data_IF_790158893485
#
_entry.id   IF_790158893485
#
_cell.length_a   1.000
_cell.length_b   1.000
_cell.length_c   1.000
_cell.angle_alpha   90.00
_cell.angle_beta   90.00
_cell.angle_gamma   90.00
#
_symmetry.space_group_name_H-M   'P 1'
#
loop_
_entity.id
_entity.type
_entity.pdbx_description
1 polymer ?
#
# COMPACT_ATOMS: atom_id res chain seq x y z
N UNK A 1 -35.35 -57.15 1.92
CA UNK A 1 -34.68 -55.71 1.33
C UNK A 1 -33.70 -55.02 2.02
N UNK A 2 -32.60 -55.51 1.95
CA UNK A 2 -31.78 -54.28 2.65
C UNK A 2 -31.05 -53.04 2.48
N UNK A 3 -31.32 -52.56 2.66
CA UNK A 3 -30.81 -51.01 2.74
C UNK A 3 -29.50 -50.31 2.81
N UNK A 4 -28.63 -50.43 2.13
CA UNK A 4 -27.16 -49.87 2.31
C UNK A 4 -26.82 -48.63 2.45
N UNK A 5 -26.59 -48.04 3.63
CA UNK A 5 -25.94 -46.29 3.92
C UNK A 5 -25.00 -46.38 3.00
N UNK A 6 -24.44 -44.94 2.76
CA UNK A 6 -23.93 -44.72 1.60
C UNK A 6 -22.33 -44.30 2.95
N UNK A 7 -20.96 -44.70 2.51
CA UNK A 7 -19.67 -44.94 2.94
C UNK A 7 -19.46 -43.31 2.54
N UNK A 8 -18.89 -42.64 3.92
CA UNK A 8 -18.47 -40.97 3.66
C UNK A 8 -16.97 -41.47 3.00
N UNK A 9 -16.55 -40.48 2.33
CA UNK A 9 -15.60 -40.21 1.69
C UNK A 9 -13.80 -40.16 2.59
N UNK A 10 -13.38 -40.84 2.65
CA UNK A 10 -11.87 -40.74 3.45
C UNK A 10 -11.37 -39.23 3.41
N UNK A 11 -10.97 -38.62 4.24
CA UNK A 11 -9.91 -37.45 4.30
C UNK A 11 -8.37 -37.57 3.53
N UNK A 12 -8.09 -36.63 2.88
CA UNK A 12 -7.05 -35.82 2.27
C UNK A 12 -6.53 -35.15 3.24
N UNK A 13 -5.22 -35.48 3.96
CA UNK A 13 -4.44 -34.96 4.79
C UNK A 13 -3.21 -34.41 4.17
N UNK A 14 -3.47 -33.36 4.18
CA UNK A 14 -2.08 -32.05 3.29
C UNK A 14 -0.86 -32.36 4.26
N UNK A 15 -0.08 -32.48 3.49
CA UNK A 15 1.52 -32.75 3.77
C UNK A 15 1.73 -31.44 5.20
N UNK A 16 1.55 -31.25 6.28
CA UNK A 16 2.06 -30.04 7.25
C UNK A 16 3.68 -30.56 7.14
N UNK A 17 4.66 -29.52 6.54
CA UNK A 17 6.23 -29.97 7.01
C UNK A 17 6.19 -27.92 7.77
N UNK A 18 6.23 -27.73 9.31
CA UNK A 18 6.89 -27.45 9.89
C UNK A 18 8.15 -26.76 9.32
N UNK A 19 8.13 -25.50 8.88
CA UNK A 19 8.93 -24.58 8.64
C UNK A 19 9.23 -24.11 9.75
N UNK A 20 10.51 -24.36 10.46
CA UNK A 20 10.84 -23.86 11.66
C UNK A 20 10.87 -22.28 11.60
N UNK A 21 10.82 -21.57 12.17
CA UNK A 21 11.01 -20.02 12.75
C UNK A 21 12.45 -19.10 12.23
N UNK A 22 12.75 -19.13 11.17
CA UNK A 22 14.11 -18.52 11.30
C UNK A 22 14.20 -17.00 11.98
N UNK A 23 14.33 -17.25 13.06
CA UNK A 23 14.61 -15.95 13.70
C UNK A 23 16.20 -15.19 13.33
N UNK A 24 15.88 -14.43 12.34
CA UNK A 24 16.78 -13.56 11.54
C UNK A 24 16.91 -11.97 12.13
N UNK A 25 17.63 -12.30 13.31
CA UNK A 25 18.03 -11.21 14.18
C UNK A 25 19.38 -10.76 13.49
N UNK A 26 19.15 -10.10 12.55
CA UNK A 26 20.28 -9.12 11.86
C UNK A 26 19.95 -7.68 12.50
N UNK A 27 20.72 -6.99 12.92
CA UNK A 27 20.38 -5.57 13.40
C UNK A 27 20.69 -4.61 12.25
N UNK A 28 19.62 -4.06 12.15
CA UNK A 28 19.09 -3.08 11.10
C UNK A 28 20.29 -2.15 11.17
N UNK A 29 21.41 -1.96 10.59
CA UNK A 29 22.39 -1.08 11.29
C UNK A 29 22.10 0.39 10.20
N UNK A 30 21.87 1.34 10.75
CA UNK A 30 21.31 2.62 10.40
C UNK A 30 22.21 2.53 8.54
N UNK A 31 22.02 3.12 7.76
CA UNK A 31 22.28 3.57 6.62
C UNK A 31 23.33 4.22 6.90
N UNK A 32 25.17 4.20 6.71
CA UNK A 32 26.09 5.14 7.09
C UNK A 32 26.08 6.46 6.30
N UNK A 33 24.79 7.31 6.73
CA UNK A 33 25.00 8.80 6.24
C UNK A 33 23.42 9.19 6.51
N UNK A 34 23.46 10.68 6.60
CA UNK A 34 22.00 11.34 6.83
C UNK A 34 21.54 10.94 5.46
N UNK A 35 20.17 10.69 5.94
CA UNK A 35 19.05 10.78 4.25
C UNK A 35 18.95 12.07 3.69
N UNK A 36 19.15 12.12 2.42
CA UNK A 36 18.71 13.22 1.41
C UNK A 36 17.79 14.19 2.19
N UNK A 37 17.17 15.43 1.87
CA UNK A 37 16.02 16.11 2.18
C UNK A 37 16.06 16.73 1.11
N UNK A 38 14.67 15.99 0.35
CA UNK A 38 13.63 16.54 -0.91
C UNK A 38 13.25 18.04 -0.22
N UNK A 39 14.00 19.17 -1.82
CA UNK A 39 13.70 20.47 -1.38
C UNK A 39 12.20 20.81 -1.65
N UNK A 40 11.78 20.29 -2.97
CA UNK A 40 10.41 20.94 -3.31
C UNK A 40 9.69 19.31 -4.53
N UNK A 41 8.53 19.28 -4.88
CA UNK A 41 7.70 18.55 -5.64
C UNK A 41 8.63 18.41 -7.02
N UNK A 42 9.47 19.19 -7.67
CA UNK A 42 9.74 18.75 -8.92
C UNK A 42 11.05 17.41 -8.45
N UNK A 43 11.79 17.77 -7.54
CA UNK A 43 12.94 17.28 -7.29
C UNK A 43 12.22 15.36 -6.76
N UNK A 44 11.29 15.68 -5.87
CA UNK A 44 10.27 14.10 -5.59
C UNK A 44 10.65 13.83 -6.67
N UNK A 45 9.51 14.14 -7.88
CA UNK A 45 8.92 13.62 -8.83
C UNK A 45 10.28 12.57 -9.74
N UNK A 46 11.57 13.88 -9.85
CA UNK A 46 12.92 13.38 -10.59
C UNK A 46 13.46 11.88 -9.76
N UNK A 47 13.26 12.11 -8.27
CA UNK A 47 13.91 10.99 -7.70
C UNK A 47 12.91 9.74 -7.36
N UNK A 48 12.06 9.92 -7.76
CA UNK A 48 10.76 8.89 -7.97
C UNK A 48 11.22 8.16 -9.01
N UNK A 49 11.34 9.20 -10.33
CA UNK A 49 11.86 8.61 -11.57
C UNK A 49 12.82 7.65 -11.61
N UNK A 50 13.96 7.70 -10.95
CA UNK A 50 15.39 7.44 -11.39
C UNK A 50 15.09 6.10 -10.09
N UNK A 51 14.15 6.44 -9.25
CA UNK A 51 14.09 4.86 -8.18
C UNK A 51 13.42 3.81 -8.75
N UNK A 52 12.05 4.15 -9.53
CA UNK A 52 12.02 3.30 -10.60
C UNK A 52 12.52 2.90 -11.68
N UNK A 53 13.28 3.47 -12.02
CA UNK A 53 14.02 2.98 -13.51
C UNK A 53 15.05 1.85 -13.30
N UNK A 54 15.26 2.41 -11.83
CA UNK A 54 16.70 1.74 -11.15
C UNK A 54 15.91 0.50 -10.53
N UNK A 55 14.73 0.14 -10.19
CA UNK A 55 14.38 -1.23 -9.52
C UNK A 55 13.29 -2.22 -10.56
N UNK A 56 13.06 -1.28 -11.31
CA UNK A 56 12.30 -2.25 -12.29
C UNK A 56 13.02 -3.33 -12.88
N UNK A 57 14.11 -3.62 -13.23
CA UNK A 57 14.96 -5.02 -13.89
C UNK A 57 14.88 -5.69 -12.89
N UNK A 58 14.80 -5.78 -11.04
CA UNK A 58 14.67 -6.74 -10.37
C UNK A 58 13.58 -6.86 -10.15
N UNK A 59 12.37 -6.51 -10.50
CA UNK A 59 11.21 -6.73 -10.05
C UNK A 59 10.73 -8.21 -10.28
N UNK A 60 10.88 -8.62 -10.91
CA UNK A 60 10.46 -9.60 -11.89
C UNK A 60 11.01 -11.18 -10.89
N UNK A 61 12.34 -10.74 -10.40
CA UNK A 61 13.19 -11.97 -9.71
C UNK A 61 12.87 -11.41 -8.30
N UNK A 62 12.61 -10.61 -7.90
CA UNK A 62 12.21 -10.68 -6.56
C UNK A 62 10.72 -11.05 -6.07
N UNK A 63 9.71 -10.87 -7.24
CA UNK A 63 8.23 -11.39 -6.84
C UNK A 63 8.68 -12.99 -6.80
N UNK A 64 9.10 -13.46 -8.29
CA UNK A 64 9.72 -14.80 -8.20
C UNK A 64 9.93 -15.80 -7.13
N UNK A 65 11.27 -15.20 -6.48
CA UNK A 65 12.07 -15.79 -5.27
C UNK A 65 11.45 -15.81 -4.13
N UNK A 66 10.40 -14.18 -4.18
CA UNK A 66 9.98 -13.49 -3.15
C UNK A 66 11.63 -13.24 -2.23
N UNK A 67 11.87 -12.45 -2.57
CA UNK A 67 13.34 -11.87 -2.46
C UNK A 67 13.20 -10.41 -1.89
N UNK A 68 13.21 -10.37 -0.67
CA UNK A 68 12.68 -9.24 0.08
C UNK A 68 13.66 -7.74 -0.10
N UNK A 69 12.59 -6.88 -0.48
CA UNK A 69 13.94 -5.18 -0.90
C UNK A 69 14.82 -4.56 -0.29
N UNK A 70 15.42 -5.02 0.32
CA UNK A 70 16.03 -4.52 1.83
C UNK A 70 17.12 -3.38 0.87
N UNK A 71 17.63 -3.56 0.35
CA UNK A 71 18.72 -2.90 -0.63
C UNK A 71 18.05 -1.26 -1.70
N UNK A 72 16.39 -1.81 -2.05
CA UNK A 72 15.51 -0.93 -2.71
C UNK A 72 15.24 0.14 -1.73
N UNK A 73 14.68 -0.75 -0.42
CA UNK A 73 14.19 0.14 0.86
C UNK A 73 15.27 0.99 1.52
N UNK A 74 16.47 0.69 1.53
CA UNK A 74 17.24 1.69 1.79
C UNK A 74 17.83 2.69 0.98
N UNK A 75 17.87 2.49 -0.32
CA UNK A 75 17.92 3.54 -1.20
C UNK A 75 17.05 4.62 -0.86
N UNK A 76 15.30 3.86 -1.02
CA UNK A 76 14.51 4.61 -1.03
C UNK A 76 14.78 5.46 0.37
N UNK A 77 15.14 5.33 1.55
CA UNK A 77 15.47 5.82 2.87
C UNK A 77 16.33 6.95 2.64
N UNK A 78 17.84 6.70 1.87
CA UNK A 78 19.04 7.69 1.37
C UNK A 78 18.00 8.73 0.63
N UNK A 79 17.42 8.14 0.11
CA UNK A 79 17.01 9.28 -1.12
C UNK A 79 16.41 10.61 -0.98
N UNK A 80 15.70 10.48 0.41
CA UNK A 80 14.83 11.46 1.25
C UNK A 80 13.56 11.69 1.13
N UNK A 81 12.67 10.63 -0.06
CA UNK A 81 11.48 10.82 -0.63
C UNK A 81 10.67 9.95 0.74
N UNK A 82 11.25 9.53 1.56
CA UNK A 82 10.01 8.70 2.55
C UNK A 82 9.67 10.08 3.97
N UNK A 83 10.75 11.07 3.70
CA UNK A 83 10.58 12.56 4.24
C UNK A 83 9.52 14.07 3.62
N UNK A 84 9.05 13.52 2.49
CA UNK A 84 8.82 14.49 1.88
C UNK A 84 7.20 15.14 1.84
N UNK A 85 6.27 14.37 3.06
CA UNK A 85 5.05 14.99 3.47
C UNK A 85 5.50 15.98 4.83
N UNK A 86 6.81 15.70 5.38
CA UNK A 86 7.24 16.58 6.33
C UNK A 86 6.99 17.50 6.23
N UNK A 87 6.17 18.79 6.92
CA UNK A 87 6.36 20.19 6.92
C UNK A 87 7.66 20.77 6.97
N UNK A 88 7.20 21.89 6.51
CA UNK A 88 8.23 22.86 6.07
C UNK A 88 8.68 23.34 7.41
N UNK A 89 8.20 24.02 8.28
CA UNK A 89 8.36 23.90 9.94
C UNK A 89 9.52 23.37 10.36
N UNK A 90 9.42 22.18 10.15
CA UNK A 90 10.26 21.01 10.75
C UNK A 90 11.17 20.92 9.57
N UNK A 91 11.46 21.27 8.58
CA UNK A 91 12.22 20.86 7.47
C UNK A 91 12.13 20.29 6.32
N UNK A 92 10.75 20.01 5.77
CA UNK A 92 10.51 18.62 5.01
C UNK A 92 10.00 19.61 3.97
N UNK A 93 9.93 18.62 2.43
CA UNK A 93 9.18 20.02 1.53
C UNK A 93 8.25 19.95 1.15
N UNK A 94 7.72 19.23 2.29
CA UNK A 94 5.42 19.57 2.54
C UNK A 94 5.20 19.80 1.16
N UNK A 95 5.51 18.34 0.23
CA UNK A 95 5.02 18.54 -0.98
C UNK A 95 3.23 18.34 -1.26
N UNK A 96 2.82 18.72 -2.41
CA UNK A 96 1.35 18.47 -2.87
C UNK A 96 1.01 16.70 -2.41
N UNK A 97 -0.35 16.50 -2.07
CA UNK A 97 -0.86 15.41 -2.56
C UNK A 97 -0.68 14.65 -3.64
N UNK A 98 -0.89 15.60 -4.76
CA UNK A 98 -0.89 15.28 -6.34
C UNK A 98 0.70 14.84 -6.18
N UNK A 99 1.90 15.23 -5.76
CA UNK A 99 3.23 14.63 -5.99
C UNK A 99 3.33 13.53 -5.19
N UNK A 100 2.98 13.67 -4.24
CA UNK A 100 3.02 12.02 -3.23
C UNK A 100 2.24 11.15 -4.27
N UNK A 101 1.47 11.47 -4.32
CA UNK A 101 0.71 10.19 -5.31
C UNK A 101 0.97 9.83 -6.58
N UNK A 102 1.88 10.71 -7.33
CA UNK A 102 2.41 10.38 -8.40
C UNK A 102 3.61 9.77 -8.32
N UNK A 103 4.64 10.18 -7.20
CA UNK A 103 5.69 9.44 -6.28
C UNK A 103 5.15 7.86 -6.83
N UNK A 104 4.13 7.60 -5.61
CA UNK A 104 3.25 6.32 -5.55
C UNK A 104 3.62 5.44 -6.98
N UNK A 105 2.21 6.22 -7.66
CA UNK A 105 2.11 5.62 -8.96
C UNK A 105 3.47 5.08 -9.78
N UNK A 106 4.72 6.29 -9.76
CA UNK A 106 6.02 5.93 -10.66
C UNK A 106 6.43 4.67 -10.10
N UNK A 107 6.76 4.75 -8.69
CA UNK A 107 7.11 3.69 -8.00
C UNK A 107 6.78 2.24 -8.13
N UNK A 108 5.14 2.32 -8.57
CA UNK A 108 4.11 0.78 -7.98
C UNK A 108 4.66 0.49 -10.07
N UNK A 109 4.43 1.53 -10.85
CA UNK A 109 5.00 1.05 -12.03
C UNK A 109 6.39 0.14 -12.73
N UNK A 110 6.66 0.19 -11.48
CA UNK A 110 8.12 -0.45 -11.66
C UNK A 110 8.45 -2.06 -10.59
N UNK A 111 7.61 -1.57 -9.38
CA UNK A 111 7.58 -2.50 -8.20
C UNK A 111 6.88 -2.09 -7.29
N UNK A 112 5.53 -3.04 -8.05
CA UNK A 112 4.14 -2.29 -6.92
C UNK A 112 4.18 -3.06 -4.96
N UNK A 113 5.09 -3.89 -5.22
CA UNK A 113 5.35 -4.29 -3.68
C UNK A 113 6.01 -3.38 -3.03
N UNK A 114 7.28 -3.09 -3.60
CA UNK A 114 8.04 -1.63 -3.32
C UNK A 114 7.23 -0.72 -2.64
N UNK A 115 6.48 0.04 -3.86
CA UNK A 115 5.50 1.13 -3.56
C UNK A 115 4.40 0.95 -2.26
N UNK A 116 3.98 0.19 -2.45
CA UNK A 116 3.21 -0.73 -0.97
C UNK A 116 4.10 -0.03 0.00
N UNK A 117 5.19 -1.01 0.75
CA UNK A 117 5.50 -0.78 1.69
C UNK A 117 5.88 0.06 2.87
N UNK A 118 5.80 1.66 1.67
CA UNK A 118 5.61 3.05 2.63
C UNK A 118 4.70 3.91 2.80
N UNK A 119 3.64 2.89 1.44
CA UNK A 119 1.99 3.37 2.30
C UNK A 119 1.41 4.03 3.29
N UNK A 120 1.81 3.26 4.52
CA UNK A 120 1.48 3.51 5.93
C UNK A 120 2.43 4.07 6.46
N UNK A 121 3.70 4.35 5.76
CA UNK A 121 4.35 5.11 6.73
C UNK A 121 4.05 6.84 6.41
N UNK A 122 3.52 6.79 4.96
CA UNK A 122 2.48 8.35 5.16
C UNK A 122 1.54 8.76 6.04
N UNK A 123 0.80 7.37 5.90
CA UNK A 123 -0.55 7.36 6.88
C UNK A 123 -0.34 8.16 8.15
N UNK A 124 1.16 7.33 8.67
CA UNK A 124 0.78 7.45 10.17
C UNK A 124 2.11 9.05 9.85
N UNK A 125 2.66 9.52 9.03
CA UNK A 125 3.13 10.50 9.30
C UNK A 125 1.61 11.71 9.25
N UNK A 126 0.95 11.48 8.45
CA UNK A 126 -0.13 12.54 8.73
C UNK A 126 -1.18 12.46 10.18
N UNK A 127 -0.58 11.30 10.35
CA UNK A 127 -1.79 10.99 11.71
C UNK A 127 -1.03 11.96 12.67
N UNK A 128 0.46 12.12 12.75
CA UNK A 128 1.73 12.62 13.48
C UNK A 128 0.85 14.01 13.35
N UNK A 129 0.84 15.11 11.96
CA UNK A 129 0.23 16.26 11.18
C UNK A 129 -0.54 16.57 11.97
N UNK A 130 -1.92 15.32 12.10
CA UNK A 130 -3.22 16.08 12.53
C UNK A 130 -3.04 15.88 14.64
N UNK A 131 -2.54 15.24 14.60
CA UNK A 131 -2.69 15.18 16.46
C UNK A 131 -1.46 14.72 17.12
N UNK A 132 -0.26 14.84 16.87
CA UNK A 132 0.69 15.15 17.56
C UNK A 132 0.77 15.91 18.44
N UNK A 133 1.20 15.36 19.28
CA UNK A 133 1.79 17.24 20.56
C UNK A 133 2.91 18.12 19.40
N UNK A 134 3.39 19.00 19.95
CA UNK A 134 4.85 19.66 19.16
C UNK A 134 5.99 18.77 19.64
N UNK A 135 5.99 18.05 20.80
CA UNK A 135 7.12 17.62 21.11
C UNK A 135 7.50 15.98 20.45
N UNK A 136 6.17 15.38 19.74
CA UNK A 136 5.85 14.04 19.44
C UNK A 136 5.79 14.46 17.54
N UNK A 137 5.58 15.44 17.69
CA UNK A 137 6.04 16.12 15.87
C UNK A 137 6.79 16.81 15.56
N UNK A 138 8.21 17.13 16.81
CA UNK A 138 9.23 17.32 16.36
C UNK A 138 10.21 16.10 16.33
N UNK A 139 10.53 15.66 17.14
CA UNK A 139 11.22 14.35 17.64
C UNK A 139 10.66 13.34 16.11
N UNK A 140 9.50 12.67 15.75
CA UNK A 140 9.44 11.89 15.20
C UNK A 140 9.40 12.46 13.36
N UNK A 141 9.55 13.65 13.07
CA UNK A 141 9.46 14.69 12.24
C UNK A 141 11.04 14.13 11.60
N UNK A 142 11.97 14.58 12.65
CA UNK A 142 13.53 14.49 12.83
C UNK A 142 13.74 12.48 12.30
N UNK A 143 13.04 11.94 12.91
CA UNK A 143 13.60 10.57 12.34
C UNK A 143 13.29 10.35 11.53
N UNK A 144 11.91 10.61 10.19
CA UNK A 144 11.60 10.78 8.76
C UNK A 144 12.27 11.11 8.45
N UNK A 145 13.22 12.36 8.84
CA UNK A 145 14.17 13.21 7.97
C UNK A 145 15.82 12.61 7.78
N UNK A 146 15.82 11.68 8.70
CA UNK A 146 16.48 11.13 9.19
C UNK A 146 16.95 9.56 8.09
N UNK A 147 15.72 9.48 7.56
CA UNK A 147 15.37 8.26 6.92
C UNK A 147 14.55 7.26 7.46
N UNK A 148 14.59 7.22 8.61
CA UNK A 148 13.36 6.46 9.44
C UNK A 148 12.46 6.10 8.79
N UNK A 149 11.89 4.45 9.32
CA UNK A 149 10.52 3.88 8.71
C UNK A 149 9.70 3.45 9.61
N UNK A 150 8.52 3.80 9.09
CA UNK A 150 7.60 3.40 10.06
C UNK A 150 6.67 2.15 9.14
N UNK A 151 6.45 1.52 9.93
CA UNK A 151 5.63 -0.08 9.48
C UNK A 151 4.20 -0.22 9.52
N UNK A 152 3.46 -0.84 9.76
CA UNK A 152 1.87 -0.95 9.87
C UNK A 152 1.47 -2.22 10.90
N UNK A 153 1.14 -1.60 11.48
CA UNK A 153 0.08 -2.52 13.32
C UNK A 153 -0.69 -1.97 13.33
N UNK A 154 -2.22 -2.27 12.06
CA UNK A 154 -3.65 -1.66 12.34
C UNK A 154 -4.75 -2.58 12.37
N UNK A 155 -4.37 -3.85 11.40
CA UNK A 155 -5.48 -4.97 11.04
C UNK A 155 -5.30 -6.21 12.22
N UNK A 156 -6.59 -6.64 12.69
CA UNK A 156 -6.32 -8.22 13.54
C UNK A 156 -6.94 -9.22 12.36
N UNK A 157 -6.75 -10.62 13.05
CA UNK A 157 -7.63 -11.45 11.90
C UNK A 157 -8.59 -12.42 13.53
N UNK A 158 -9.62 -12.56 12.81
CA UNK A 158 -10.44 -13.30 13.37
C UNK A 158 -11.16 -12.36 14.46
N UNK A 159 -11.28 -11.12 14.15
CA UNK A 159 -12.50 -10.30 14.35
C UNK A 159 -13.57 -9.95 13.74
N UNK A 160 -14.93 -9.59 14.64
CA UNK A 160 -16.04 -9.31 13.69
C UNK A 160 -15.98 -8.60 12.17
N UNK A 161 -15.30 -7.42 12.44
CA UNK A 161 -14.96 -6.53 11.33
C UNK A 161 -13.61 -5.81 11.31
N UNK A 162 -13.36 -4.95 10.43
CA UNK A 162 -11.74 -4.58 10.31
C UNK A 162 -11.29 -3.72 11.68
N UNK A 163 -12.79 -2.71 12.08
CA UNK A 163 -12.78 -1.92 13.37
C UNK A 163 -12.87 -2.42 14.22
N UNK A 164 -13.03 -3.69 14.86
CA UNK A 164 -13.49 -4.64 16.31
C UNK A 164 -11.52 -4.83 16.60
N UNK A 165 -11.33 -3.63 17.29
CA UNK A 165 -9.85 -4.28 17.55
C UNK A 165 -9.72 -4.75 19.16
N UNK A 166 -9.01 -5.79 19.27
CA UNK A 166 -8.46 -6.55 20.36
C UNK A 166 -7.56 -5.52 21.14
N UNK A 167 -6.69 -5.27 20.65
CA UNK A 167 -4.91 -4.85 21.08
C UNK A 167 -4.93 -3.66 22.14
N UNK A 168 -4.85 -3.97 23.17
CA UNK A 168 -4.85 -2.94 24.38
C UNK A 168 -3.75 -2.19 24.89
N UNK A 169 -3.80 -0.92 25.36
CA UNK A 169 -3.14 -0.03 25.31
C UNK A 169 -3.28 0.58 27.09
N UNK A 170 -2.79 -0.50 28.14
CA UNK A 170 -3.23 -0.41 29.86
C UNK A 170 -2.18 0.50 30.12
N UNK A 171 -2.87 1.69 31.02
CA UNK A 171 -2.06 2.60 31.48
C UNK A 171 -0.81 2.02 32.62
N UNK A 172 0.28 2.53 32.46
CA UNK A 172 1.25 1.56 33.54
C UNK A 172 2.45 2.68 33.84
N UNK A 173 2.38 2.91 35.28
CA UNK A 173 3.37 4.07 35.71
C UNK A 173 3.01 5.32 35.33
N UNK A 174 3.69 6.03 34.31
CA UNK A 174 4.32 7.25 33.69
C UNK A 174 3.72 7.03 32.41
N UNK A 175 3.49 5.55 31.45
CA UNK A 175 3.20 5.29 30.54
C UNK A 175 1.87 4.60 30.06
N UNK A 176 2.08 3.02 29.35
CA UNK A 176 1.17 2.12 29.06
C UNK A 176 1.87 1.24 28.75
N UNK A 177 1.55 0.05 28.91
CA UNK A 177 1.77 -1.59 28.34
C UNK A 177 0.85 -1.21 27.37
N UNK A 178 1.41 -1.99 26.37
CA UNK A 178 0.81 -2.57 25.13
C UNK A 178 0.72 -3.82 24.57
N UNK A 179 -0.28 -4.70 24.34
CA UNK A 179 -0.69 -6.29 24.19
C UNK A 179 -1.55 -6.32 23.14
N UNK A 180 -1.09 -7.24 22.38
CA UNK A 180 -2.00 -7.95 20.98
C UNK A 180 -1.42 -8.69 20.05
N UNK A 181 -1.98 -8.52 18.83
CA UNK A 181 -1.44 -9.04 17.94
C UNK A 181 -2.01 -8.43 16.29
N UNK A 182 -1.46 -8.32 15.71
CA UNK A 182 -1.43 -7.25 14.44
C UNK A 182 -1.05 -8.08 13.39
N UNK A 183 -1.78 -8.40 12.32
CA UNK A 183 -1.90 -9.33 11.04
C UNK A 183 -1.83 -8.46 9.40
N UNK A 184 -1.59 -8.66 8.85
CA UNK A 184 -1.08 -7.96 7.44
C UNK A 184 -0.49 -6.76 7.59
N UNK A 185 0.62 -6.52 8.84
CA UNK A 185 1.80 -5.38 8.92
C UNK A 185 2.82 -5.44 8.07
N UNK A 186 2.34 -4.74 6.83
CA UNK A 186 3.22 -3.84 5.54
C UNK A 186 3.87 -3.36 6.39
N UNK A 187 5.25 -3.50 5.66
CA UNK A 187 6.50 -2.85 6.06
C UNK A 187 6.60 -2.95 7.37
N UNK A 188 6.67 -3.60 8.44
CA UNK A 188 6.89 -3.54 9.66
C UNK A 188 8.37 -4.18 9.64
N UNK A 189 8.24 -5.35 8.91
CA UNK A 189 9.77 -6.19 8.60
C UNK A 189 10.95 -5.37 8.72
N UNK A 190 10.89 -4.13 7.91
CA UNK A 190 11.77 -3.34 7.28
C UNK A 190 11.83 -1.82 8.11
N UNK A 191 10.86 -1.73 9.27
CA UNK A 191 10.45 -0.42 9.85
C UNK A 191 11.62 -0.67 10.66
N UNK A 192 11.63 0.78 11.61
CA UNK A 192 12.27 1.38 12.60
C UNK A 192 11.67 1.47 13.49
N UNK A 193 10.30 2.00 13.47
CA UNK A 193 9.21 2.55 14.54
C UNK A 193 8.03 1.42 13.62
N UNK A 194 7.21 0.98 14.72
CA UNK A 194 5.80 0.35 14.36
C UNK A 194 4.86 1.46 15.13
N UNK A 195 3.87 1.97 14.47
CA UNK A 195 2.51 2.68 15.07
C UNK A 195 1.77 1.24 15.02
N UNK A 196 1.64 1.29 16.35
CA UNK A 196 0.26 -0.24 16.32
C UNK A 196 -1.00 1.33 17.01
N UNK A 197 -2.00 0.06 16.20
CA UNK A 197 -3.13 1.12 16.74
C UNK A 197 -4.06 -0.07 17.80
N UNK A 198 -4.12 0.83 18.59
CA UNK A 198 -5.06 -0.24 20.34
C UNK A 198 -5.73 1.05 20.88
N UNK A 199 -6.55 -0.42 21.45
CA UNK A 199 -7.52 0.41 22.35
C UNK A 199 -7.19 1.04 24.24
N UNK A 200 -7.09 1.83 24.16
CA UNK A 200 -6.44 2.71 25.42
C UNK A 200 -7.82 3.11 26.31
N UNK A 201 -7.26 4.27 26.55
CA UNK A 201 -8.38 5.05 27.79
C UNK A 201 -10.18 5.49 27.05
N UNK A 202 -11.02 4.65 27.80
CA UNK A 202 -12.05 4.80 27.50
C UNK A 202 -12.71 3.99 26.15
N UNK A 203 -11.79 3.12 26.19
CA UNK A 203 -11.68 1.78 25.05
C UNK A 203 -11.91 2.86 23.81
N UNK A 204 -11.26 3.63 23.42
CA UNK A 204 -11.05 4.36 22.24
C UNK A 204 -9.64 4.14 21.47
N UNK A 205 -9.85 4.19 19.97
CA UNK A 205 -8.29 4.46 19.32
C UNK A 205 -7.57 5.25 19.75
N UNK A 206 -6.22 4.35 20.02
CA UNK A 206 -4.82 5.16 20.09
C UNK A 206 -3.71 5.05 19.23
N UNK A 207 -2.73 5.58 18.75
CA UNK A 207 -1.63 4.88 17.68
C UNK A 207 -0.79 5.16 18.91
N UNK A 208 -0.03 4.01 19.13
CA UNK A 208 1.01 4.09 19.93
C UNK A 208 2.45 3.38 19.26
N UNK A 209 3.24 4.38 18.95
CA UNK A 209 4.39 4.37 18.13
C UNK A 209 5.95 3.51 19.47
N UNK A 210 5.84 2.18 18.77
CA UNK A 210 6.70 1.59 19.36
C UNK A 210 7.96 1.03 18.52
N UNK A 211 9.53 1.41 19.14
CA UNK A 211 10.57 0.68 18.39
C UNK A 211 10.45 -0.76 18.01
N UNK A 212 10.62 -1.15 16.33
CA UNK A 212 10.37 -2.41 16.18
C UNK A 212 11.36 -3.54 16.79
N UNK A 213 12.55 -3.33 17.52
CA UNK A 213 12.94 -4.00 18.46
C UNK A 213 12.91 -3.74 20.03
N UNK A 214 11.73 -3.17 20.18
CA UNK A 214 11.12 -3.06 21.75
C UNK A 214 10.84 -4.65 22.32
N UNK A 215 11.93 -4.62 23.34
CA UNK A 215 11.38 -5.97 24.14
C UNK A 215 9.70 -6.26 24.77
N UNK A 216 9.52 -7.24 24.52
CA UNK A 216 7.32 -7.46 23.79
C UNK A 216 7.58 -7.49 22.01
N UNK A 217 7.58 -6.85 21.18
CA UNK A 217 7.93 -6.69 19.95
C UNK A 217 8.43 -7.70 19.25
N UNK A 218 7.29 -8.50 18.45
CA UNK A 218 7.93 -9.54 17.89
C UNK A 218 7.09 -9.90 16.24
N UNK A 219 8.29 -9.30 15.17
CA UNK A 219 7.87 -9.50 13.63
C UNK A 219 7.89 -10.29 12.65
N UNK A 220 7.19 -11.58 12.39
CA UNK A 220 6.95 -12.32 12.13
C UNK A 220 7.20 -12.29 10.48
N UNK A 221 8.22 -12.97 9.63
CA UNK A 221 7.86 -12.91 8.39
C UNK A 221 7.02 -14.50 7.48
N UNK A 222 5.56 -14.28 7.91
CA UNK A 222 4.55 -15.06 7.68
C UNK A 222 3.79 -14.49 6.77
N UNK A 223 4.14 -14.04 6.03
CA UNK A 223 3.29 -13.35 4.72
C UNK A 223 3.48 -14.36 3.80
N UNK A 224 2.37 -15.26 3.17
CA UNK A 224 2.21 -15.52 2.02
C UNK A 224 0.93 -15.52 1.14
N UNK A 225 0.99 -14.25 0.64
CA UNK A 225 0.20 -13.80 -0.29
C UNK A 225 0.57 -13.90 -1.87
N UNK A 226 0.05 -14.33 -2.83
CA UNK A 226 -0.41 -14.81 -3.68
C UNK A 226 0.49 -13.47 -4.67
N UNK A 227 0.11 -12.35 -4.42
CA UNK A 227 0.90 -11.15 -5.22
C UNK A 227 1.41 -10.42 -4.01
N UNK A 228 1.77 -9.27 -4.18
CA UNK A 228 2.37 -8.21 -3.10
C UNK A 228 3.41 -9.18 -2.34
N UNK A 229 4.35 -9.72 -3.09
CA UNK A 229 4.70 -11.16 -1.92
C UNK A 229 6.11 -10.68 -1.34
N UNK A 230 6.67 -9.21 -1.52
CA UNK A 230 7.67 -9.00 -0.91
C UNK A 230 7.15 -7.85 0.01
N UNK A 231 5.82 -7.94 0.41
CA UNK A 231 5.73 -6.32 1.04
C UNK A 231 5.86 -6.94 2.45
N UNK A 232 6.62 -8.14 2.46
CA UNK A 232 6.49 -9.13 4.49
C UNK A 232 5.25 -8.27 5.44
N UNK A 233 4.12 -8.11 4.64
CA UNK A 233 2.73 -8.50 5.09
C UNK A 233 1.81 -8.98 6.47
N UNK A 234 3.20 -9.64 6.89
CA UNK A 234 3.23 -10.98 8.45
C UNK A 234 2.29 -10.27 9.51
N UNK A 235 2.69 -10.92 10.58
CA UNK A 235 2.46 -10.66 12.00
C UNK A 235 3.32 -9.84 12.78
N UNK A 236 2.79 -8.73 13.35
CA UNK A 236 3.03 -8.44 14.60
C UNK A 236 2.53 -9.36 16.14
N UNK A 237 3.55 -9.36 16.81
CA UNK A 237 2.96 -10.06 18.47
C UNK A 237 3.73 -8.61 19.26
N UNK A 238 2.98 -8.58 20.10
CA UNK A 238 2.83 -7.58 21.42
C UNK A 238 2.73 -7.95 22.55
N UNK A 239 3.98 -8.24 23.31
CA UNK A 239 3.71 -9.05 25.00
C UNK A 239 4.12 -8.22 25.71
N UNK A 240 2.83 -7.01 26.61
CA UNK A 240 3.81 -6.53 27.43
C UNK A 240 4.38 -5.33 27.02
N UNK A 241 4.41 -4.59 26.14
CA UNK A 241 5.24 -4.24 25.66
C UNK A 241 5.45 -2.07 26.25
N UNK A 242 6.65 -1.92 27.02
CA UNK A 242 6.53 -0.71 27.70
C UNK A 242 6.30 0.23 26.36
N UNK A 243 5.25 1.68 26.53
CA UNK A 243 5.52 2.70 25.54
C UNK A 243 4.95 3.68 26.54
N UNK A 244 6.41 4.68 26.75
CA UNK A 244 5.97 6.22 26.94
C UNK A 244 4.92 6.52 26.18
N UNK A 245 4.32 7.52 27.48
CA UNK A 245 3.48 8.58 27.21
C UNK A 245 3.46 9.58 26.05
N UNK A 246 4.76 9.99 25.69
CA UNK A 246 4.79 10.93 24.95
C UNK A 246 5.32 10.39 23.30
N UNK A 247 4.65 8.93 23.52
CA UNK A 247 4.35 7.78 22.27
C UNK A 247 3.05 7.53 21.68
N UNK A 248 2.45 7.93 22.08
CA UNK A 248 0.65 8.07 22.23
C UNK A 248 0.02 9.03 21.63
N UNK A 249 -0.60 8.21 20.34
CA UNK A 249 -1.41 9.64 19.63
C UNK A 249 -2.89 9.39 20.17
N UNK A 250 -3.49 10.34 20.11
CA UNK A 250 -5.64 9.81 20.79
C UNK A 250 -5.72 10.27 19.53
N UNK A 251 -5.82 9.02 18.52
CA UNK A 251 -6.30 8.82 17.01
C UNK A 251 -7.56 9.28 16.76
N UNK A 252 -8.55 8.40 17.70
CA UNK A 252 -9.80 8.55 17.74
C UNK A 252 -10.49 10.27 17.58
N UNK A 253 -9.36 10.69 18.17
CA UNK A 253 -9.79 12.66 18.14
C UNK A 253 -9.69 13.10 16.32
N UNK A 254 -8.71 12.21 15.24
CA UNK A 254 -8.72 12.71 13.98
C UNK A 254 -10.67 12.91 13.42
N UNK A 255 -11.17 11.79 13.81
CA UNK A 255 -12.76 11.92 13.53
C UNK A 255 -13.66 12.19 14.03
N UNK A 256 -13.18 13.68 14.64
CA UNK A 256 -14.41 14.12 15.37
C UNK A 256 -14.50 15.17 14.48
N UNK A 257 -13.90 15.90 13.31
CA UNK A 257 -14.19 16.57 12.56
C UNK A 257 -13.69 16.68 10.98
N UNK A 258 -13.93 17.63 10.21
CA UNK A 258 -13.73 17.29 8.59
C UNK A 258 -12.19 16.50 8.91
N UNK A 259 -12.14 15.93 8.52
CA UNK A 259 -10.45 15.17 8.06
C UNK A 259 -10.45 14.48 6.41
N UNK A 260 -8.86 14.02 6.49
CA UNK A 260 -8.19 13.50 4.96
C UNK A 260 -7.90 12.87 5.54
N UNK A 261 -7.70 11.84 6.25
CA UNK A 261 -6.80 10.67 6.46
C UNK A 261 -7.45 9.26 5.60
N UNK A 262 -8.29 9.58 5.66
CA UNK A 262 -9.20 8.23 4.65
C UNK A 262 -8.85 8.54 3.45
N UNK A 263 -9.07 9.82 2.85
CA UNK A 263 -9.07 9.69 1.59
C UNK A 263 -7.19 10.10 1.53
N UNK A 264 -6.59 10.23 1.95
CA UNK A 264 -4.95 10.49 1.76
C UNK A 264 -4.70 8.93 1.96
N UNK A 265 -5.40 8.06 2.35
CA UNK A 265 -4.61 6.81 2.90
C UNK A 265 -4.95 5.64 1.48
N UNK A 266 -6.56 5.97 1.24
CA UNK A 266 -7.14 5.40 -0.31
C UNK A 266 -6.72 5.84 -0.82
N UNK A 267 -6.10 7.42 -1.41
CA UNK A 267 -5.55 8.01 -2.11
C UNK A 267 -3.94 7.03 -2.93
N UNK A 268 -3.41 6.87 -2.13
CA UNK A 268 -1.98 6.00 -2.44
C UNK A 268 -2.56 4.81 -2.76
N UNK A 269 -3.23 4.29 -2.61
CA UNK A 269 -3.74 2.89 -3.11
C UNK A 269 -4.82 2.93 -4.17
N UNK A 270 -4.93 4.05 -4.70
CA UNK A 270 -5.55 4.39 -6.27
C UNK A 270 -4.15 4.96 -7.12
N UNK A 271 -3.09 5.41 -6.77
CA UNK A 271 -1.88 5.16 -7.38
C UNK A 271 -1.16 4.30 -7.49
N UNK A 272 -1.13 3.18 -6.64
CA UNK A 272 -0.43 2.11 -6.80
C UNK A 272 -1.21 0.95 -7.82
N UNK A 273 -2.20 1.05 -7.56
CA UNK A 273 -2.98 0.23 -9.20
C UNK A 273 -2.95 1.11 -10.36
N UNK A 274 -3.19 2.03 -10.40
CA UNK A 274 -3.01 2.72 -11.52
C UNK A 274 -1.18 2.66 -11.63
N UNK A 275 -0.62 2.52 -11.05
CA UNK A 275 0.92 1.98 -11.67
C UNK A 275 0.66 0.43 -11.58
N UNK A 276 0.52 -0.34 -11.29
CA UNK A 276 0.23 -2.05 -11.64
C UNK A 276 -0.26 -1.61 -13.30
N UNK A 277 -1.53 -1.07 -13.43
CA UNK A 277 -2.00 -0.91 -14.41
C UNK A 277 -0.85 -0.76 -15.66
N UNK A 278 -0.13 0.49 -15.30
CA UNK A 278 1.03 1.27 -16.61
C UNK A 278 1.67 0.01 -16.57
N UNK A 279 2.06 -0.70 -15.84
CA UNK A 279 3.50 -1.54 -15.78
C UNK A 279 3.16 -2.80 -16.59
N UNK A 280 2.01 -3.12 -16.34
CA UNK A 280 1.49 -4.35 -17.15
C UNK A 280 0.78 -4.03 -18.33
N UNK A 281 0.74 -3.01 -18.84
CA UNK A 281 0.14 -2.30 -20.11
C UNK A 281 1.98 -2.35 -20.90
N UNK A 282 3.11 -1.74 -20.53
CA UNK A 282 4.27 -1.28 -21.00
C UNK A 282 5.11 -3.09 -21.03
N UNK A 283 4.84 -3.02 -20.68
CA UNK A 283 5.44 -5.01 -20.04
C UNK A 283 4.70 -5.77 -21.31
N UNK A 284 3.30 -5.66 -21.92
CA UNK A 284 2.28 -6.50 -22.46
C UNK A 284 3.01 -5.48 -23.93
N UNK A 285 3.29 -4.92 -23.92
CA UNK A 285 3.57 -4.00 -25.27
C UNK A 285 4.89 -4.52 -25.46
N UNK A 286 5.73 -4.15 -24.86
CA UNK A 286 7.29 -4.90 -25.22
C UNK A 286 7.16 -6.09 -25.47
N UNK A 287 6.90 -7.11 -24.63
CA UNK A 287 6.75 -8.88 -24.98
C UNK A 287 5.65 -8.57 -26.38
N UNK A 288 4.72 -8.01 -26.67
CA UNK A 288 4.03 -7.84 -28.24
C UNK A 288 5.17 -7.55 -29.48
N UNK A 289 5.96 -6.70 -29.32
CA UNK A 289 6.46 -6.23 -29.79
C UNK A 289 7.93 -6.95 -30.25
N UNK A 290 8.28 -7.73 -29.21
CA UNK A 290 9.48 -8.96 -28.94
C UNK A 290 9.51 -9.92 -29.08
N UNK A 291 8.63 -10.27 -28.93
CA UNK A 291 8.00 -12.02 -28.62
C UNK A 291 7.42 -13.00 -28.97
N UNK A 292 6.52 -11.93 -28.91
CA UNK A 292 4.90 -12.67 -29.86
C UNK A 292 5.25 -13.25 -31.47
N UNK A 293 4.09 -13.83 -31.49
CA UNK A 293 4.38 -14.03 -33.33
C UNK A 293 2.85 -13.77 -34.07
N UNK A 294 2.93 -13.29 -35.16
CA UNK A 294 1.72 -13.12 -36.17
C UNK A 294 1.17 -14.05 -35.61
N UNK A 295 -0.59 -14.08 -36.07
CA UNK A 295 -1.61 -15.15 -36.45
C UNK A 295 -1.29 -15.49 -37.61
N UNK A 296 -1.03 -16.37 -37.96
CA UNK A 296 -1.14 -17.28 -39.49
C UNK A 296 -2.06 -16.10 -40.39
N UNK A 297 -3.16 -16.03 -39.98
CA UNK A 297 -4.28 -15.60 -40.99
C UNK A 297 -4.20 -14.58 -40.83
N UNK A 298 -3.30 -13.31 -40.72
CA UNK A 298 -3.46 -11.98 -40.21
C UNK A 298 -2.96 -11.61 -41.28
N UNK A 299 -1.72 -11.97 -42.07
CA UNK A 299 -1.26 -11.27 -43.26
C UNK A 299 -0.24 -10.49 -43.02
N UNK A 300 -0.14 -10.42 -41.60
CA UNK A 300 1.42 -9.08 -41.27
C UNK A 300 2.42 -10.16 -41.14
N UNK A 301 3.54 -9.62 -40.89
CA UNK A 301 5.08 -10.01 -40.56
C UNK A 301 5.18 -10.08 -39.19
N UNK A 302 4.73 -9.61 -38.01
CA UNK A 302 4.55 -9.14 -36.71
C UNK A 302 3.73 -8.59 -36.11
N UNK A 303 3.59 -9.56 -34.94
CA UNK A 303 2.17 -9.67 -34.52
C UNK A 303 1.91 -7.75 -33.89
N UNK A 304 2.63 -7.19 -33.96
CA UNK A 304 2.44 -5.67 -33.52
C UNK A 304 1.86 -4.91 -35.06
N UNK A 305 1.76 -5.58 -35.72
CA UNK A 305 1.09 -4.40 -36.93
C UNK A 305 -0.29 -5.40 -36.83
N UNK A 306 -0.85 -6.16 -36.08
CA UNK A 306 -2.49 -6.78 -35.75
C UNK A 306 -3.02 -5.17 -35.91
N UNK A 307 -4.23 -5.52 -37.12
CA UNK A 307 -5.16 -4.20 -36.62
C UNK A 307 -5.97 -4.50 -34.94
N UNK A 308 -6.32 -6.06 -34.92
CA UNK A 308 -7.28 -6.58 -33.85
C UNK A 308 -6.20 -6.05 -32.41
N UNK A 309 -4.47 -6.31 -32.54
CA UNK A 309 -3.70 -6.15 -31.35
C UNK A 309 -3.75 -4.72 -31.30
N UNK A 310 -3.70 -4.20 -32.34
CA UNK A 310 -3.52 -2.57 -32.58
C UNK A 310 -4.53 -1.77 -31.70
N UNK A 311 -6.10 -2.34 -32.09
CA UNK A 311 -7.34 -2.09 -31.39
C UNK A 311 -7.54 -2.21 -29.64
N UNK A 312 -6.89 -3.46 -29.19
CA UNK A 312 -7.28 -4.01 -28.22
C UNK A 312 -6.19 -3.45 -27.04
N UNK A 313 -4.73 -2.52 -27.78
CA UNK A 313 -3.73 -1.96 -26.66
C UNK A 313 -4.45 -0.42 -26.64
N UNK A 314 -5.41 -0.15 -27.75
CA UNK A 314 -5.77 1.16 -27.69
C UNK A 314 -7.03 1.95 -26.74
N UNK A 315 -7.85 0.47 -26.50
CA UNK A 315 -8.83 0.26 -25.44
C UNK A 315 -8.31 -0.13 -24.06
N UNK A 316 -7.03 -0.69 -24.16
CA UNK A 316 -6.72 -0.79 -22.26
C UNK A 316 -5.56 0.77 -22.26
N UNK A 317 -4.77 1.45 -22.92
CA UNK A 317 -4.60 2.41 -23.31
C UNK A 317 -5.46 3.66 -22.14
N UNK A 318 -7.15 3.79 -23.31
CA UNK A 318 -7.93 4.64 -22.65
C UNK A 318 -8.06 4.14 -21.04
N UNK A 319 -8.61 3.38 -21.02
CA UNK A 319 -8.55 2.44 -19.34
C UNK A 319 -7.75 2.71 -18.14
N UNK A 320 -6.21 3.11 -18.77
CA UNK A 320 -5.91 3.52 -17.63
C UNK A 320 -5.45 4.85 -17.81
N UNK A 321 -5.36 5.42 -18.96
CA UNK A 321 -5.24 7.24 -19.46
C UNK A 321 -6.39 7.19 -18.28
N UNK A 322 -7.45 7.25 -18.41
CA UNK A 322 -8.80 7.36 -17.77
C UNK A 322 -9.02 7.05 -16.00
N UNK A 323 -8.21 5.89 -15.63
CA UNK A 323 -7.49 6.00 -13.83
C UNK A 323 -6.54 6.83 -14.01
N UNK A 324 -5.96 7.58 -14.61
CA UNK A 324 -4.29 8.55 -14.22
C UNK A 324 -5.16 9.77 -14.18
N UNK A 325 -6.46 10.25 -14.51
CA UNK A 325 -7.18 11.08 -14.89
C UNK A 325 -7.78 11.45 -13.90
N UNK A 326 -8.27 10.03 -13.32
CA UNK A 326 -9.28 10.35 -11.97
C UNK A 326 -8.40 10.34 -10.80
N UNK A 327 -7.31 9.99 -10.79
CA UNK A 327 -6.72 9.72 -9.76
C UNK A 327 -5.73 11.04 -9.51
N UNK A 328 -5.39 12.12 -10.86
CA UNK A 328 -5.02 13.58 -10.55
C UNK A 328 -6.32 14.12 -10.05
N UNK A 329 -7.36 14.14 -10.67
CA UNK A 329 -8.73 14.86 -10.25
C UNK A 329 -8.64 14.32 -8.43
N UNK A 330 -8.49 13.33 -8.47
CA UNK A 330 -8.81 13.40 -6.52
C UNK A 330 -7.74 14.01 -5.68
N UNK A 331 -6.30 13.74 -6.30
CA UNK A 331 -5.39 14.23 -5.39
C UNK A 331 -5.37 15.91 -5.47
N UNK A 332 -6.08 16.68 -6.29
CA UNK A 332 -6.12 17.76 -6.40
C UNK A 332 -7.36 18.11 -5.69
N UNK A 333 -8.41 17.56 -5.61
CA UNK A 333 -9.27 17.70 -4.63
C UNK A 333 -8.75 17.37 -3.03
N UNK A 334 -7.80 16.69 -2.72
CA UNK A 334 -7.01 16.32 -1.47
C UNK A 334 -6.33 17.68 -1.19
N UNK A 335 -5.68 18.13 -2.05
CA UNK A 335 -5.27 18.96 -2.13
C UNK A 335 -5.71 20.52 -1.80
N UNK A 336 -6.95 20.73 -2.40
CA UNK A 336 -8.15 21.84 -2.38
C UNK A 336 -8.45 21.71 -1.18
N UNK A 337 -9.07 20.37 -0.43
CA UNK A 337 -9.30 20.23 0.91
C UNK A 337 -8.27 20.52 1.98
N UNK A 338 -6.83 20.30 1.71
CA UNK A 338 -6.25 20.44 2.82
C UNK A 338 -5.91 21.93 2.50
N UNK A 339 -5.82 23.01 1.45
CA UNK A 339 -5.66 24.66 1.63
C UNK A 339 -6.98 25.07 2.28
N UNK A 340 -8.21 24.50 2.92
CA UNK A 340 -9.65 24.98 3.26
C UNK A 340 -10.34 23.36 3.55
N UNK A 341 -9.89 23.06 4.71
CA UNK A 341 -11.11 21.97 5.47
C UNK A 341 -12.57 22.36 5.93
N UNK A 342 -13.09 21.89 5.30
CA UNK A 342 -14.40 21.77 5.59
C UNK A 342 -15.30 20.36 5.50
N UNK A 343 -16.31 20.36 6.12
CA UNK A 343 -17.31 19.23 5.69
C UNK A 343 -17.56 18.88 4.50
N UNK A 344 -17.23 19.67 3.28
CA UNK A 344 -18.09 19.96 2.08
C UNK A 344 -17.10 19.21 1.30
N UNK A 345 -15.61 20.30 1.27
CA UNK A 345 -14.42 19.94 1.02
C UNK A 345 -14.24 18.74 0.91
N UNK A 346 -13.86 18.14 2.44
CA UNK A 346 -13.63 16.73 3.06
C UNK A 346 -14.31 15.71 2.59
N UNK A 347 -15.66 15.77 2.60
CA UNK A 347 -16.69 15.15 1.60
C UNK A 347 -15.99 14.36 -0.27
N UNK A 348 -16.26 15.89 -0.78
CA UNK A 348 -15.57 16.03 -2.06
C UNK A 348 -14.57 15.05 -2.43
N UNK A 349 -13.13 15.46 -1.87
CA UNK A 349 -12.39 14.59 -1.72
C UNK A 349 -12.36 12.90 -1.26
N UNK A 350 -13.13 12.99 -0.55
CA UNK A 350 -13.35 11.49 0.05
C UNK A 350 -13.92 10.89 -1.57
N UNK A 351 -15.13 11.20 -1.84
CA UNK A 351 -15.76 11.01 -3.40
C UNK A 351 -14.75 10.79 -4.34
N UNK A 352 -14.08 11.83 -4.59
CA UNK A 352 -13.02 11.88 -5.66
C UNK A 352 -12.65 10.55 -6.07
N UNK A 353 -11.43 10.41 -4.36
CA UNK A 353 -10.44 9.17 -4.44
C UNK A 353 -11.40 7.99 -4.40
N UNK A 354 -12.73 8.05 -3.56
CA UNK A 354 -13.31 6.43 -4.00
C UNK A 354 -13.55 6.53 -5.54
N UNK A 355 -13.70 7.48 -6.38
CA UNK A 355 -14.15 6.99 -7.51
C UNK A 355 -12.83 6.75 -8.14
N UNK A 356 -11.64 7.27 -7.91
CA UNK A 356 -10.38 7.13 -8.62
C UNK A 356 -9.85 5.60 -8.41
N UNK A 357 -10.17 5.22 -6.65
CA UNK A 357 -9.84 4.19 -6.15
C UNK A 357 -10.34 2.55 -6.60
N UNK A 358 -12.06 3.16 -6.88
CA UNK A 358 -12.57 1.98 -7.69
C UNK A 358 -12.46 1.44 -9.36
N UNK A 359 -12.08 2.72 -9.60
CA UNK A 359 -11.64 2.42 -11.67
C UNK A 359 -10.14 2.21 -11.53
N UNK A 360 -9.18 2.34 -10.70
CA UNK A 360 -7.61 2.34 -10.49
C UNK A 360 -7.82 0.75 -10.34
N UNK A 361 -8.33 0.24 -9.19
CA UNK A 361 -8.89 -1.12 -9.17
C UNK A 361 -8.93 -2.08 -9.89
N UNK A 362 -10.40 -1.91 -10.65
CA UNK A 362 -10.57 -2.52 -12.13
C UNK A 362 -9.78 -2.51 -13.45
N UNK A 363 -9.24 -1.19 -13.53
CA UNK A 363 -8.25 -0.86 -14.41
C UNK A 363 -7.11 -2.06 -14.18
N UNK A 364 -6.12 -2.10 -12.98
CA UNK A 364 -5.39 -3.07 -13.09
C UNK A 364 -5.49 -4.46 -12.99
N UNK A 365 -6.55 -4.94 -12.21
CA UNK A 365 -6.51 -6.44 -12.63
C UNK A 365 -7.24 -6.56 -14.26
N UNK A 366 -7.88 -5.80 -14.79
CA UNK A 366 -8.21 -5.70 -16.91
C UNK A 366 -6.89 -5.93 -17.23
N UNK A 367 -6.39 -4.72 -17.52
CA UNK A 367 -4.79 -4.70 -17.64
C UNK A 367 -3.88 -6.08 -17.46
N UNK A 368 -3.61 -6.18 -16.05
CA UNK A 368 -3.01 -7.50 -15.92
C UNK A 368 -3.49 -9.02 -16.74
N UNK A 369 -5.20 -8.80 -16.56
CA UNK A 369 -5.46 -10.24 -17.29
C UNK A 369 -5.51 -9.96 -18.94
N UNK A 370 -5.54 -8.64 -19.50
CA UNK A 370 -5.28 -8.41 -21.07
C UNK A 370 -4.11 -8.37 -21.35
N UNK A 371 -2.95 -8.34 -20.82
CA UNK A 371 -1.77 -8.82 -20.76
C UNK A 371 -1.33 -10.45 -21.70
N UNK A 372 -2.39 -11.48 -21.09
CA UNK A 372 -2.11 -12.53 -21.64
C UNK A 372 -2.77 -13.12 -22.78
N UNK A 373 -3.99 -12.07 -23.00
CA UNK A 373 -5.09 -12.38 -24.51
C UNK A 373 -4.39 -11.85 -25.29
N UNK A 374 -3.35 -10.32 -25.45
CA UNK A 374 -2.41 -9.58 -26.37
C UNK A 374 -0.95 -10.23 -26.40
N UNK A 375 -0.87 -11.22 -25.28
CA UNK A 375 0.63 -11.69 -25.74
C UNK A 375 0.71 -13.26 -25.79
N UNK A 376 -0.30 -13.74 -25.72
CA UNK A 376 -0.61 -15.48 -26.46
C UNK A 376 0.02 -16.45 -25.04
N UNK A 377 0.43 -17.59 -26.14
CA UNK A 377 0.44 -18.54 -24.64
C UNK A 377 2.13 -18.66 -24.53
N UNK A 378 3.03 -17.75 -25.17
CA UNK A 378 4.33 -17.83 -24.23
C UNK A 378 4.44 -17.01 -23.08
N UNK A 379 3.46 -15.62 -23.10
CA UNK A 379 3.40 -15.15 -21.86
C UNK A 379 2.62 -15.79 -20.93
N UNK A 380 2.61 -17.11 -20.61
CA UNK A 380 1.94 -17.84 -19.95
C UNK A 380 3.07 -19.07 -18.90
N UNK A 381 4.26 -18.77 -19.66
CA UNK A 381 5.67 -19.35 -19.04
C UNK A 381 6.18 -18.99 -17.63
N UNK A 382 5.97 -19.75 -16.67
CA UNK A 382 6.12 -19.45 -15.27
C UNK A 382 8.07 -18.70 -15.25
N UNK A 383 8.55 -19.06 -16.20
CA UNK A 383 10.16 -18.43 -16.17
C UNK A 383 9.72 -17.09 -16.43
N UNK A 384 8.62 -16.54 -17.22
CA UNK A 384 8.85 -15.30 -17.62
C UNK A 384 8.04 -13.95 -16.12
N UNK A 385 7.02 -14.95 -15.44
CA UNK A 385 6.52 -14.25 -14.45
C UNK A 385 6.04 -13.01 -14.82
N UNK A 386 5.00 -13.13 -16.21
CA UNK A 386 4.37 -11.93 -16.39
C UNK A 386 2.99 -11.71 -15.58
N UNK A 387 2.59 -13.53 -14.47
CA UNK A 387 1.74 -13.41 -14.33
C UNK A 387 1.40 -12.58 -12.90
N UNK A 388 2.46 -12.19 -12.62
CA UNK A 388 2.89 -10.98 -11.28
C UNK A 388 2.02 -9.73 -11.54
N UNK A 389 2.22 -9.42 -12.43
CA UNK A 389 1.35 -8.19 -12.49
C UNK A 389 -0.40 -8.24 -12.24
N UNK A 390 -0.90 -9.57 -12.91
CA UNK A 390 -2.43 -9.90 -12.11
C UNK A 390 -1.88 -10.51 -10.70
N UNK A 391 -1.62 -10.75 -10.41
CA UNK A 391 -1.74 -10.87 -9.24
C UNK A 391 -1.23 -10.32 -8.15
N UNK A 392 -0.37 -9.27 -8.66
CA UNK A 392 -0.44 -8.04 -7.59
C UNK A 392 -1.50 -7.04 -7.76
N UNK A 393 -2.10 -7.03 -8.64
CA UNK A 393 -3.38 -6.10 -8.68
C UNK A 393 -4.71 -7.01 -8.18
N UNK A 394 -4.49 -8.50 -8.55
CA UNK A 394 -5.33 -8.75 -7.41
C UNK A 394 -5.36 -9.20 -6.02
N UNK A 395 -3.97 -8.98 -6.06
CA UNK A 395 -3.99 -9.00 -4.00
C UNK A 395 -4.32 -7.77 -3.71
N UNK A 396 -3.20 -6.60 -4.18
CA UNK A 396 -3.64 -5.36 -3.73
C UNK A 396 -5.14 -4.68 -3.68
N UNK A 397 -5.82 -5.03 -4.79
CA UNK A 397 -7.35 -4.87 -5.04
C UNK A 397 -8.57 -5.54 -3.40
N UNK A 398 -7.47 -6.24 -3.03
CA UNK A 398 -8.66 -7.06 -1.81
C UNK A 398 -7.96 -6.29 -0.28
N UNK A 399 -7.50 -4.87 -0.84
CA UNK A 399 -7.12 -4.04 0.96
C UNK A 399 -8.23 -3.92 1.25
N UNK A 400 -9.48 -3.64 0.58
CA UNK A 400 -10.38 -2.86 0.65
C UNK A 400 -11.54 -3.31 -0.63
N UNK A 401 -13.50 -3.52 0.29
CA UNK A 401 -14.04 -4.01 -1.17
C UNK A 401 -14.33 -2.73 -1.71
N UNK A 402 -14.08 -2.61 -2.65
CA UNK A 402 -14.48 -1.46 -3.75
C UNK A 402 -15.94 -1.19 -4.15
N UNK A 403 -16.67 -2.31 -4.06
CA UNK A 403 -18.04 -1.79 -4.24
C UNK A 403 -18.46 -1.08 -3.41
N UNK A 404 -18.24 -1.19 -2.19
CA UNK A 404 -18.63 0.35 -0.55
C UNK A 404 -18.36 1.55 -1.16
N UNK A 405 -17.19 1.43 -1.88
CA UNK A 405 -16.23 2.70 -2.93
C UNK A 405 -17.68 3.31 -3.54
N UNK A 406 -18.36 2.74 -4.78
CA UNK A 406 -19.48 2.49 -5.65
C UNK A 406 -20.68 3.31 -5.06
N UNK A 407 -20.90 2.42 -3.90
CA UNK A 407 -22.29 2.22 -3.17
C UNK A 407 -22.31 3.83 -2.38
N UNK A 408 -20.94 4.59 -1.54
CA UNK A 408 -20.67 5.85 -1.30
C UNK A 408 -20.85 6.75 -2.83
N UNK A 409 -20.23 6.60 -3.45
CA UNK A 409 -20.57 7.26 -4.96
C UNK A 409 -22.39 7.94 -5.58
N UNK A 410 -22.91 6.32 -5.29
CA UNK A 410 -24.12 6.73 -5.54
C UNK A 410 -25.23 7.35 -4.34
N UNK A 411 -24.81 6.85 -3.51
CA UNK A 411 -25.60 7.41 -2.41
C UNK A 411 -25.01 9.25 -2.25
N UNK A 412 -24.00 9.65 -2.74
CA UNK A 412 -23.51 11.32 -2.43
C UNK A 412 -24.24 11.71 -3.75
N UNK A 413 -24.27 11.25 -4.85
CA UNK A 413 -24.36 11.70 -6.28
C UNK A 413 -26.60 11.68 -6.18
N UNK A 414 -26.87 10.59 -5.32
CA UNK A 414 -28.54 10.50 -5.34
C UNK A 414 -29.08 11.33 -4.75
N UNK A 415 -28.48 11.11 -2.81
CA UNK A 415 -28.95 11.64 -2.00
C UNK A 415 -28.35 12.82 -1.36
N UNK A 416 -27.30 13.30 -1.73
CA UNK A 416 -26.20 14.04 -1.26
C UNK A 416 -26.21 13.71 -0.18
N UNK A 417 -25.60 12.36 0.74
CA UNK A 417 -25.21 11.88 1.53
C UNK A 417 -23.67 11.63 1.38
N UNK A 418 -23.22 12.82 2.44
CA UNK A 418 -21.99 12.86 2.66
C UNK A 418 -21.45 10.86 3.09
N UNK A 419 -19.86 10.75 2.51
CA UNK A 419 -19.42 9.79 3.64
C UNK A 419 -19.05 9.48 4.67
N UNK A 420 -18.57 8.39 5.42
CA UNK A 420 -19.01 8.64 6.42
C UNK A 420 -17.46 8.68 7.14
N UNK A 421 -17.15 9.22 8.34
CA UNK A 421 -15.55 9.78 8.85
C UNK A 421 -14.87 8.95 9.30
N UNK A 422 -14.51 7.66 8.75
CA UNK A 422 -13.18 6.97 9.05
C UNK A 422 -12.07 6.44 7.99
N UNK A 423 -11.18 5.42 8.49
CA UNK A 423 -9.77 5.71 7.60
C UNK A 423 -9.97 4.82 6.45
N UNK A 424 -11.06 4.30 5.80
CA UNK A 424 -10.84 3.72 4.45
C UNK A 424 -11.95 4.39 3.68
N UNK A 425 -12.51 5.14 3.54
CA UNK A 425 -12.93 6.79 2.73
C UNK A 425 -12.27 7.94 2.55
#
# INVERSE_FOLDING_TARGET
MATTAPTEPTGLTAPTNPVAPTNSTAPTTPPSGAAHVIADDAEALTVAAELADAFRPGAAERDARRRLPRAELDRLSASGLLGITVPRAHGGAEVSAATLTEVFRLLATADPSIAQIPQSHFVYINVLRARGSSRQREFFFREVLAGRRFGNAQSEAGTRHVQDIRTRLEPAGDGYVLTGTKHYSTGALFADWIPVLARGAGDKPHVAYVPRDAPGVTVVDDWDGMGQRTTASGTVRLAAVAVPADRVVPHHLTFEGPQLHGAVAQLLHAAIDTGIARGALTEAAEFVRTQSRPWFESGFDTAAEDPLLVQRFGELELRVRAAHALLEAAARAVDTATARLTDDSAAEASVAVAAAKAYAGETSVETGSALFEVAGTRAALDGLNLHRHWRDARTHTLHDPARWKVQHLGRYVLNGTRPPRHGLL
#
